data_IF_512159526304
#
_entry.id   IF_512159526304
#
_cell.length_a   1.000
_cell.length_b   1.000
_cell.length_c   1.000
_cell.angle_alpha   90.00
_cell.angle_beta   90.00
_cell.angle_gamma   90.00
#
_symmetry.space_group_name_H-M   'P 1'
#
loop_
_entity.id
_entity.type
_entity.pdbx_description
1 polymer ?
#
# COMPACT_ATOMS: atom_id res chain seq x y z
N UNK A 1 -14.61 -12.41 24.03
CA UNK A 1 -14.13 -13.77 22.61
C UNK A 1 -13.44 -15.07 23.71
N UNK A 2 -11.78 -14.38 23.95
CA UNK A 2 -11.15 -15.81 24.47
C UNK A 2 -11.81 -16.97 25.33
N UNK A 3 -12.52 -16.60 26.27
CA UNK A 3 -13.44 -17.47 26.98
C UNK A 3 -14.39 -18.62 26.05
N UNK A 4 -14.48 -18.40 25.11
CA UNK A 4 -15.39 -18.70 24.14
C UNK A 4 -14.98 -20.22 23.47
N UNK A 5 -13.32 -20.07 23.21
CA UNK A 5 -12.64 -20.86 22.51
C UNK A 5 -11.73 -22.08 23.79
N UNK A 6 -12.18 -23.40 23.88
CA UNK A 6 -11.32 -24.11 23.94
C UNK A 6 -9.67 -24.06 23.73
N UNK A 7 -8.79 -23.99 24.43
CA UNK A 7 -7.56 -23.72 24.67
C UNK A 7 -6.91 -24.90 23.57
N UNK A 8 -7.73 -26.05 23.47
CA UNK A 8 -7.03 -27.43 22.86
C UNK A 8 -6.87 -26.79 21.76
N UNK A 9 -7.66 -26.44 20.92
CA UNK A 9 -7.57 -26.02 19.23
C UNK A 9 -6.92 -24.83 19.58
N UNK A 10 -7.25 -23.83 19.90
CA UNK A 10 -6.89 -22.28 19.35
C UNK A 10 -6.70 -21.56 20.39
N UNK A 11 -5.60 -20.43 20.54
CA UNK A 11 -5.51 -19.32 21.26
C UNK A 11 -5.46 -17.82 21.21
N UNK A 12 -6.27 -17.23 21.45
CA UNK A 12 -6.25 -15.29 20.93
C UNK A 12 -5.28 -14.98 22.20
N UNK A 13 -4.02 -14.49 21.79
CA UNK A 13 -2.96 -13.93 22.37
C UNK A 13 -3.14 -12.38 22.47
N UNK A 14 -3.43 -12.06 23.46
CA UNK A 14 -4.06 -9.85 23.17
C UNK A 14 -2.58 -9.43 22.22
N UNK A 15 -1.34 -10.09 22.83
CA UNK A 15 -0.32 -9.25 21.73
C UNK A 15 -0.53 -9.96 20.50
N UNK A 16 -1.15 -10.03 20.33
CA UNK A 16 -0.92 -10.30 18.52
C UNK A 16 -2.64 -10.00 18.29
N UNK A 17 -3.33 -9.18 18.89
CA UNK A 17 -4.43 -8.95 18.69
C UNK A 17 -4.36 -7.52 18.83
N UNK A 18 -5.30 -6.75 17.93
CA UNK A 18 -5.54 -5.08 18.02
C UNK A 18 -7.13 -5.46 17.54
N UNK A 19 -7.95 -4.18 18.76
CA UNK A 19 -8.67 -3.72 19.35
C UNK A 19 -8.97 -2.29 19.13
N UNK A 20 -9.84 -1.74 17.96
CA UNK A 20 -10.07 -0.57 18.08
C UNK A 20 -11.83 -0.33 18.39
N UNK A 21 -11.93 0.74 19.46
CA UNK A 21 -13.43 0.99 19.42
C UNK A 21 -13.35 2.41 18.69
N UNK A 22 -14.73 2.40 18.43
CA UNK A 22 -15.14 3.77 18.09
C UNK A 22 -16.36 4.46 19.27
N UNK A 23 -16.31 5.52 19.58
CA UNK A 23 -16.81 6.10 20.37
C UNK A 23 -16.91 7.52 20.90
N UNK A 24 -17.54 8.58 21.75
CA UNK A 24 -17.54 9.97 21.76
C UNK A 24 -16.47 10.14 21.53
N UNK A 25 -15.37 9.90 22.62
CA UNK A 25 -14.42 10.90 22.26
C UNK A 25 -12.94 10.05 21.17
N UNK A 26 -13.21 8.69 20.48
CA UNK A 26 -12.74 8.68 19.33
C UNK A 26 -13.71 8.57 18.14
N UNK A 27 -13.38 9.42 17.11
CA UNK A 27 -14.27 9.40 15.80
C UNK A 27 -13.45 8.26 14.84
N UNK A 28 -12.34 7.76 14.72
CA UNK A 28 -11.71 6.70 14.26
C UNK A 28 -12.16 5.63 14.44
N UNK A 29 -12.44 4.48 13.38
CA UNK A 29 -12.27 3.04 13.76
C UNK A 29 -11.61 2.83 12.66
N UNK A 30 -10.57 1.86 13.41
CA UNK A 30 -9.19 1.26 12.78
C UNK A 30 -9.50 -0.27 12.83
N UNK A 31 -8.82 -0.64 11.70
CA UNK A 31 -8.46 -1.77 11.19
C UNK A 31 -7.28 -2.53 10.33
N UNK A 32 -6.79 -3.68 10.65
CA UNK A 32 -6.17 -4.41 9.35
C UNK A 32 -6.95 -5.23 8.80
N UNK A 33 -6.62 -5.27 7.28
CA UNK A 33 -7.49 -6.53 6.66
C UNK A 33 -5.82 -6.83 5.62
N UNK A 34 -5.91 -8.50 5.19
CA UNK A 34 -5.26 -8.61 4.02
C UNK A 34 -4.09 -7.73 4.01
N UNK A 35 -3.23 -6.86 5.00
CA UNK A 35 -2.40 -5.83 4.71
C UNK A 35 -2.43 -4.75 3.95
N UNK A 36 -3.36 -4.27 4.35
CA UNK A 36 -4.13 -3.25 4.37
C UNK A 36 -4.78 -2.82 5.84
N UNK A 37 -4.20 -1.25 6.40
CA UNK A 37 -4.33 -0.58 7.41
C UNK A 37 -5.63 0.87 6.88
N UNK A 38 -6.57 0.25 7.59
CA UNK A 38 -7.97 0.88 6.80
C UNK A 38 -8.46 1.92 8.04
N UNK A 39 -8.63 3.21 8.28
CA UNK A 39 -8.42 4.38 8.46
C UNK A 39 -10.28 4.71 7.88
N UNK A 40 -11.00 4.19 8.63
CA UNK A 40 -12.93 4.47 8.93
C UNK A 40 -12.98 5.51 9.44
N UNK A 41 -13.57 6.97 9.02
CA UNK A 41 -14.01 8.32 9.29
C UNK A 41 -15.38 8.42 9.01
N UNK A 42 -16.61 8.75 9.56
CA UNK A 42 -17.90 9.19 9.41
C UNK A 42 -17.87 10.44 8.76
N UNK A 43 -18.42 11.53 8.00
CA UNK A 43 -18.69 12.37 7.87
C UNK A 43 -19.64 13.40 8.77
N UNK A 44 -19.77 12.96 9.64
CA UNK A 44 -20.81 13.41 10.77
C UNK A 44 -19.33 14.39 11.94
N UNK A 45 -19.30 12.84 12.04
CA UNK A 45 -17.69 13.43 12.70
C UNK A 45 -16.33 14.65 12.07
N UNK A 46 -16.93 14.85 11.05
CA UNK A 46 -15.46 15.95 10.25
C UNK A 46 -15.72 16.92 10.13
N UNK A 47 -14.77 17.55 10.38
CA UNK A 47 -15.02 18.61 10.30
C UNK A 47 -14.83 19.17 8.94
N UNK A 48 -15.83 20.67 8.52
CA UNK A 48 -16.93 20.63 6.63
C UNK A 48 -15.76 21.20 5.67
N UNK A 49 -14.49 21.44 6.11
CA UNK A 49 -13.67 22.07 5.35
C UNK A 49 -12.94 20.60 4.68
N UNK A 50 -13.00 19.40 5.45
CA UNK A 50 -12.27 18.44 4.89
C UNK A 50 -12.73 17.53 4.10
N UNK A 51 -14.27 17.76 3.78
CA UNK A 51 -15.04 16.88 2.52
C UNK A 51 -14.64 17.40 1.15
N UNK A 52 -14.15 18.64 1.15
CA UNK A 52 -14.16 18.61 -0.10
C UNK A 52 -12.36 18.69 -0.32
N UNK A 53 -11.91 18.71 0.15
CA UNK A 53 -10.01 17.88 0.30
C UNK A 53 -9.56 17.08 0.17
N UNK A 54 -10.49 15.56 -0.07
CA UNK A 54 -10.54 14.26 -0.17
C UNK A 54 -9.63 14.37 -1.71
N UNK A 55 -8.33 13.86 -1.09
CA UNK A 55 -7.27 13.41 -2.00
C UNK A 55 -7.55 12.33 -2.14
N UNK A 56 -6.92 12.27 -3.54
CA UNK A 56 -6.85 11.02 -4.38
C UNK A 56 -6.28 9.96 -3.34
N UNK A 57 -6.86 8.33 -3.65
CA UNK A 57 -6.48 7.38 -3.14
C UNK A 57 -7.25 7.29 -1.85
N UNK A 58 -8.54 8.05 -1.21
CA UNK A 58 -9.48 7.54 -0.24
C UNK A 58 -10.60 6.85 -0.61
N UNK A 59 -11.13 5.74 0.02
CA UNK A 59 -12.44 5.27 -0.50
C UNK A 59 -13.81 5.86 -0.14
N UNK A 60 -14.36 6.29 -0.85
CA UNK A 60 -15.65 6.73 -0.24
C UNK A 60 -16.67 5.96 -0.09
N UNK A 61 -17.06 5.71 1.17
CA UNK A 61 -18.39 4.49 1.54
C UNK A 61 -19.87 5.60 1.22
N UNK A 62 -20.46 5.13 0.29
CA UNK A 62 -22.37 5.25 0.17
C UNK A 62 -22.94 4.70 1.26
N UNK A 63 -24.02 4.93 1.22
CA UNK A 63 -25.24 4.40 2.21
C UNK A 63 -25.94 3.58 0.84
N UNK A 64 -26.22 2.96 0.97
CA UNK A 64 -26.50 1.45 -0.03
C UNK A 64 -28.36 1.94 -0.04
N UNK A 65 -29.08 2.83 0.87
CA UNK A 65 -30.48 3.07 0.54
C UNK A 65 -30.81 4.59 0.77
N UNK A 66 -29.99 5.35 0.82
CA UNK A 66 -29.88 7.02 0.94
C UNK A 66 -29.21 7.41 -0.64
N UNK A 67 -28.33 6.63 -0.86
CA UNK A 67 -27.02 6.59 -2.05
C UNK A 67 -26.33 7.95 -1.44
N UNK A 68 -26.17 8.50 -0.06
CA UNK A 68 -25.14 9.46 0.16
C UNK A 68 -24.03 8.60 0.83
N UNK A 69 -22.45 9.87 0.37
CA UNK A 69 -21.48 9.43 1.10
C UNK A 69 -21.57 9.81 2.76
N UNK A 70 -21.44 8.90 3.43
CA UNK A 70 -21.68 8.69 4.65
C UNK A 70 -20.37 8.54 5.64
N UNK A 71 -19.12 8.00 5.04
CA UNK A 71 -18.00 7.80 5.37
C UNK A 71 -16.92 7.74 4.20
N UNK A 72 -16.14 8.14 5.13
CA UNK A 72 -14.30 7.87 4.51
C UNK A 72 -13.23 7.23 4.72
N UNK A 73 -13.11 6.43 4.17
CA UNK A 73 -11.98 4.87 4.69
C UNK A 73 -10.72 5.59 3.97
N UNK A 74 -9.80 5.79 4.53
CA UNK A 74 -8.15 6.16 4.36
C UNK A 74 -7.54 4.54 4.26
N UNK A 75 -6.86 4.42 3.47
CA UNK A 75 -5.75 3.07 3.27
C UNK A 75 -4.75 3.30 3.59
N UNK A 76 -3.45 2.43 3.83
CA UNK A 76 -2.71 2.78 3.86
C UNK A 76 -1.93 0.85 4.29
N UNK A 77 -0.81 0.79 3.50
CA UNK A 77 0.27 -0.85 3.78
C UNK A 77 0.52 -1.37 4.82
N UNK A 78 -0.05 -2.29 5.13
CA UNK A 78 0.71 -2.35 6.67
C UNK A 78 2.00 -2.61 6.80
N UNK A 79 2.93 -2.67 7.50
CA UNK A 79 4.48 -2.57 7.87
C UNK A 79 4.81 -3.87 7.88
N UNK A 80 4.29 -4.79 8.34
CA UNK A 80 4.78 -6.22 8.09
C UNK A 80 4.72 -6.57 6.51
N UNK A 81 3.35 -6.07 5.58
CA UNK A 81 3.28 -6.81 4.27
C UNK A 81 4.51 -5.87 3.50
N UNK A 82 4.94 -4.30 4.30
CA UNK A 82 6.47 -3.72 3.59
C UNK A 82 7.49 -4.51 4.07
N UNK A 83 7.80 -5.48 5.24
CA UNK A 83 9.04 -5.92 5.47
C UNK A 83 8.88 -7.21 4.97
N UNK A 84 7.72 -7.97 4.02
CA UNK A 84 7.87 -9.62 3.24
C UNK A 84 8.06 -8.64 1.81
N UNK A 85 7.79 -7.66 1.56
CA UNK A 85 8.32 -6.82 0.03
C UNK A 85 10.02 -6.89 0.41
N UNK A 86 10.63 -5.78 1.31
CA UNK A 86 12.10 -5.65 1.43
C UNK A 86 12.24 -6.85 1.74
N UNK A 87 12.27 -8.07 2.51
CA UNK A 87 12.70 -9.28 2.36
C UNK A 87 12.88 -9.76 1.18
N UNK A 88 11.83 -10.23 0.39
CA UNK A 88 11.86 -10.32 -1.56
C UNK A 88 13.16 -10.04 -2.17
N UNK A 89 12.88 -8.65 -2.08
CA UNK A 89 14.30 -8.12 -2.75
C UNK A 89 15.48 -8.30 -2.60
N UNK A 90 15.56 -8.18 -0.89
CA UNK A 90 16.99 -9.12 -0.39
C UNK A 90 17.21 -10.36 -1.09
N UNK A 91 16.32 -11.20 -0.87
CA UNK A 91 16.20 -12.56 -1.53
C UNK A 91 16.61 -12.63 -3.19
N UNK A 92 16.03 -11.73 -3.56
CA UNK A 92 16.31 -11.68 -5.31
C UNK A 92 17.79 -11.18 -5.06
N UNK A 93 18.48 -10.41 -4.38
CA UNK A 93 19.95 -10.03 -4.49
C UNK A 93 20.90 -10.75 -4.02
N UNK A 94 20.35 -11.46 -2.73
CA UNK A 94 21.65 -13.09 -2.45
C UNK A 94 21.67 -13.93 -3.01
N UNK A 95 20.40 -13.80 -3.82
CA UNK A 95 20.51 -15.45 -5.22
C UNK A 95 21.24 -15.09 -6.51
N UNK A 96 21.69 -13.68 -6.22
CA UNK A 96 21.81 -12.89 -7.80
C UNK A 96 23.35 -13.40 -8.56
N UNK A 97 24.28 -14.47 -7.49
CA UNK A 97 25.45 -14.45 -7.79
C UNK A 97 26.11 -15.10 -9.02
N UNK A 98 25.29 -15.68 -9.32
CA UNK A 98 25.58 -16.39 -11.24
C UNK A 98 24.05 -16.43 -11.99
N UNK A 99 23.26 -14.97 -11.84
CA UNK A 99 22.27 -14.92 -12.37
C UNK A 99 22.64 -13.87 -13.77
N UNK A 100 22.01 -14.10 -15.15
CA UNK A 100 22.21 -12.71 -15.80
C UNK A 100 21.35 -11.73 -15.51
N UNK A 101 21.69 -10.34 -15.37
CA UNK A 101 21.58 -9.28 -15.15
C UNK A 101 19.74 -9.07 -15.59
N UNK A 102 19.44 -9.51 -16.76
CA UNK A 102 18.04 -9.49 -17.61
C UNK A 102 17.00 -10.28 -16.04
N UNK A 103 17.66 -11.47 -15.87
CA UNK A 103 16.88 -12.29 -15.07
C UNK A 103 16.75 -11.74 -13.86
N UNK A 104 17.88 -11.13 -13.07
CA UNK A 104 17.39 -10.01 -11.74
C UNK A 104 16.62 -9.09 -11.75
N UNK A 105 16.33 -7.86 -13.02
CA UNK A 105 15.46 -7.07 -13.24
C UNK A 105 14.02 -7.51 -13.62
N UNK A 106 14.01 -8.79 -14.05
CA UNK A 106 12.85 -9.76 -14.74
C UNK A 106 11.91 -9.74 -12.96
N UNK A 107 12.55 -10.51 -12.48
CA UNK A 107 12.42 -10.45 -11.22
C UNK A 107 11.69 -9.21 -9.53
N UNK A 108 12.78 -8.22 -9.96
CA UNK A 108 12.25 -7.42 -9.28
C UNK A 108 11.40 -6.11 -9.86
N UNK A 109 10.91 -6.47 -10.99
CA UNK A 109 9.70 -5.89 -12.04
C UNK A 109 8.84 -6.65 -11.35
N UNK A 110 8.69 -8.41 -11.49
CA UNK A 110 7.33 -8.69 -11.31
C UNK A 110 7.22 -8.85 -10.01
N UNK A 111 8.52 -8.63 -8.76
CA UNK A 111 7.59 -8.26 -7.34
C UNK A 111 7.44 -6.62 -7.28
N UNK A 112 7.65 -6.45 -7.90
CA UNK A 112 7.03 -4.56 -7.70
C UNK A 112 5.59 -3.83 -8.66
N UNK A 113 5.64 -4.51 -9.38
CA UNK A 113 4.00 -4.88 -10.20
C UNK A 113 3.08 -5.55 -9.76
N UNK A 114 3.55 -6.76 -8.45
CA UNK A 114 2.79 -7.55 -7.76
C UNK A 114 2.83 -6.48 -6.69
N UNK A 115 3.28 -5.78 -5.68
CA UNK A 115 3.09 -4.78 -4.67
C UNK A 115 1.87 -3.70 -5.44
N UNK A 116 2.17 -3.01 -6.45
CA UNK A 116 1.68 -2.06 -7.20
C UNK A 116 -0.07 -2.23 -7.45
N UNK A 117 0.09 -3.85 -7.46
CA UNK A 117 -1.84 -4.12 -8.29
C UNK A 117 -1.94 -4.53 -6.86
N UNK A 118 -1.38 -4.88 -6.13
CA UNK A 118 -2.32 -5.43 -5.25
C UNK A 118 -2.79 -4.28 -4.32
N UNK A 119 -1.76 -3.31 -3.62
CA UNK A 119 -2.32 -1.97 -3.13
C UNK A 119 -2.30 -1.37 -3.34
N UNK A 120 -2.43 -0.93 -5.11
CA UNK A 120 -2.74 0.20 -5.66
C UNK A 120 -3.12 1.72 -5.05
N UNK A 121 -3.94 2.51 -4.56
CA UNK A 121 -4.17 3.43 -4.20
C UNK A 121 -4.02 3.70 -3.07
N UNK A 122 -3.50 2.33 -1.72
CA UNK A 122 -2.69 2.51 -0.51
C UNK A 122 -1.41 2.85 -0.69
N UNK A 123 -0.55 2.72 -1.77
CA UNK A 123 0.83 3.05 -2.05
C UNK A 123 0.70 4.20 -1.95
N UNK A 124 0.09 5.14 -2.58
CA UNK A 124 0.17 6.93 -2.53
C UNK A 124 0.14 7.22 -1.11
N UNK A 125 -0.94 6.77 -0.29
CA UNK A 125 -0.79 7.54 1.07
C UNK A 125 0.44 6.98 2.32
N UNK A 126 1.08 6.05 1.48
CA UNK A 126 2.49 5.40 2.40
C UNK A 126 3.96 6.00 2.07
N UNK A 127 3.70 7.16 2.71
CA UNK A 127 5.15 7.69 2.42
C UNK A 127 6.20 7.06 2.73
N UNK A 128 6.66 5.79 3.52
CA UNK A 128 7.52 5.00 3.82
C UNK A 128 7.76 4.12 2.77
N UNK A 129 6.52 3.50 2.52
CA UNK A 129 6.94 2.87 1.11
C UNK A 129 7.07 3.44 -0.20
N UNK A 130 6.90 3.70 -0.35
CA UNK A 130 7.48 5.26 -1.29
C UNK A 130 9.70 5.41 -0.85
N UNK A 131 9.73 6.04 0.22
CA UNK A 131 11.03 5.90 0.41
C UNK A 131 11.65 4.35 0.48
N UNK A 132 11.29 3.57 1.09
CA UNK A 132 11.73 2.03 0.85
C UNK A 132 11.96 1.64 -0.75
N UNK A 133 10.34 2.23 -1.52
CA UNK A 133 11.02 2.04 -3.02
C UNK A 133 12.19 2.78 -3.22
N UNK A 134 12.68 4.10 -3.12
CA UNK A 134 13.56 4.65 -3.72
C UNK A 134 14.83 4.22 -3.28
N UNK A 135 14.65 3.80 -1.52
CA UNK A 135 15.93 2.61 -1.15
C UNK A 135 16.59 1.55 -2.12
N UNK A 136 15.38 0.97 -2.48
CA UNK A 136 15.34 -0.63 -2.86
C UNK A 136 15.87 -0.33 -4.62
N UNK A 137 15.51 0.82 -4.97
CA UNK A 137 15.87 1.67 -6.65
C UNK A 137 17.22 2.11 -6.85
N UNK A 138 17.94 2.32 -5.55
CA UNK A 138 19.21 2.83 -5.66
C UNK A 138 19.19 4.58 -5.53
N UNK A 139 18.34 5.21 -5.29
CA UNK A 139 18.09 6.58 -5.29
C UNK A 139 18.99 7.12 -4.33
N UNK A 140 18.87 6.87 -2.91
CA UNK A 140 19.25 7.87 -1.71
C UNK A 140 19.55 7.15 -0.86
N UNK A 141 21.04 6.82 -0.15
CA UNK A 141 21.51 6.36 0.89
C UNK A 141 22.58 6.29 1.19
N UNK A 142 23.14 7.25 1.65
CA UNK A 142 24.97 7.58 2.35
C UNK A 142 24.45 6.90 3.52
N UNK A 143 25.57 5.83 4.01
CA UNK A 143 25.77 5.09 5.26
C UNK A 143 24.47 3.67 5.33
N UNK A 144 24.99 2.73 4.67
CA UNK A 144 25.23 1.84 5.63
C UNK A 144 25.68 0.50 4.37
N UNK A 145 26.87 -0.39 4.99
CA UNK A 145 27.24 -0.88 4.10
C UNK A 145 26.66 -2.16 3.19
N UNK A 146 25.79 -2.32 2.81
CA UNK A 146 24.77 -3.18 1.81
C UNK A 146 24.96 -2.41 0.35
N UNK A 147 25.62 -1.16 0.29
CA UNK A 147 25.17 -0.44 -0.94
C UNK A 147 26.32 0.08 -1.88
N UNK A 148 27.22 -0.91 -2.06
CA UNK A 148 28.44 -1.21 -2.43
C UNK A 148 28.41 -2.11 -4.02
N UNK A 149 27.20 -2.96 -3.76
CA UNK A 149 26.87 -3.77 -4.94
C UNK A 149 25.59 -3.18 -5.79
N UNK A 150 24.39 -2.69 -5.31
CA UNK A 150 23.52 -1.93 -5.54
C UNK A 150 23.70 -0.95 -6.32
N UNK A 151 24.93 0.10 -6.09
CA UNK A 151 25.42 1.32 -6.86
C UNK A 151 25.82 0.89 -8.45
N UNK A 152 26.26 -0.47 -8.55
CA UNK A 152 26.89 -0.89 -10.13
C UNK A 152 26.05 -1.78 -10.91
N UNK A 153 24.80 -2.49 -9.89
CA UNK A 153 24.01 -2.80 -10.79
C UNK A 153 22.96 -2.03 -11.32
N UNK A 154 22.34 -0.49 -10.80
CA UNK A 154 21.48 0.34 -11.47
C UNK A 154 22.37 1.58 -12.44
N UNK A 155 23.28 1.56 -12.42
CA UNK A 155 24.37 2.48 -13.10
C UNK A 155 24.37 2.21 -14.36
N UNK A 156 23.97 0.65 -15.09
CA UNK A 156 24.13 0.06 -16.46
C UNK A 156 23.13 0.56 -17.35
N UNK A 157 21.45 1.37 -16.62
CA UNK A 157 20.23 1.88 -17.40
C UNK A 157 19.76 2.73 -16.52
N UNK A 158 20.13 3.82 -16.42
CA UNK A 158 19.13 4.98 -15.73
C UNK A 158 18.47 5.17 -16.44
N UNK A 159 18.58 5.67 -17.92
CA UNK A 159 17.15 5.97 -18.86
C UNK A 159 16.41 5.20 -18.90
N UNK A 160 16.17 3.52 -18.83
CA UNK A 160 15.15 3.05 -18.81
C UNK A 160 14.35 2.38 -17.50
N UNK A 161 14.83 3.03 -16.59
CA UNK A 161 14.53 2.34 -15.21
C UNK A 161 13.72 3.56 -14.63
N UNK A 162 13.94 4.82 -14.91
CA UNK A 162 13.33 5.79 -14.68
C UNK A 162 12.17 5.97 -15.43
N UNK A 163 12.23 6.31 -17.01
CA UNK A 163 10.77 5.43 -17.74
C UNK A 163 9.82 5.07 -17.48
N UNK A 164 10.85 3.98 -17.21
CA UNK A 164 9.72 2.72 -16.87
C UNK A 164 9.16 2.90 -15.65
N UNK A 165 9.90 3.20 -14.63
CA UNK A 165 9.41 3.52 -13.15
C UNK A 165 8.00 4.34 -13.44
N UNK A 166 8.43 5.45 -13.99
CA UNK A 166 7.02 6.79 -14.39
C UNK A 166 6.24 6.51 -15.31
N UNK A 167 6.50 5.46 -16.73
CA UNK A 167 5.51 5.18 -17.42
C UNK A 167 4.85 3.81 -16.39
N UNK A 168 5.21 3.48 -15.75
CA UNK A 168 4.36 2.53 -14.89
C UNK A 168 3.66 2.65 -13.38
N UNK A 169 4.70 3.51 -13.53
CA UNK A 169 3.22 4.49 -11.92
C UNK A 169 2.56 5.37 -12.99
N UNK A 170 2.31 6.26 -13.70
CA UNK A 170 1.75 6.62 -14.15
C UNK A 170 0.95 6.32 -15.11
N UNK A 171 1.12 4.72 -15.95
CA UNK A 171 0.26 4.50 -16.15
C UNK A 171 -0.44 3.20 -15.37
N UNK A 172 0.03 3.29 -13.89
CA UNK A 172 -0.71 2.30 -12.84
C UNK A 172 -1.62 3.35 -12.22
N UNK A 173 -1.11 4.18 -11.75
CA UNK A 173 -1.61 5.69 -11.49
C UNK A 173 -2.96 6.02 -12.30
N UNK A 174 -2.61 6.41 -13.70
CA UNK A 174 -3.51 6.61 -14.43
C UNK A 174 -4.77 5.73 -14.68
N UNK A 175 -4.08 4.28 -14.74
CA UNK A 175 -5.31 2.95 -14.73
C UNK A 175 -6.06 3.15 -13.27
N UNK A 176 -5.74 3.70 -12.68
CA UNK A 176 -6.77 3.55 -10.93
C UNK A 176 -7.35 4.80 -11.15
N UNK A 177 -6.67 6.19 -11.76
CA UNK A 177 -7.70 7.23 -11.83
C UNK A 177 -9.06 7.08 -13.32
N UNK A 178 -8.70 5.86 -14.32
CA UNK A 178 -9.76 5.71 -15.04
C UNK A 178 -10.65 4.79 -14.04
N UNK A 179 -10.32 3.50 -13.43
CA UNK A 179 -11.38 2.69 -12.76
C UNK A 179 -12.05 3.60 -12.03
N UNK A 180 -11.50 4.80 -11.27
CA UNK A 180 -12.16 5.69 -10.05
C UNK A 180 -13.51 6.51 -11.22
N UNK A 181 -13.28 7.05 -12.85
CA UNK A 181 -14.06 7.71 -13.08
C UNK A 181 -14.95 6.59 -13.57
N UNK A 182 -15.05 5.26 -14.20
CA UNK A 182 -15.74 4.42 -14.30
C UNK A 182 -16.82 3.97 -12.91
N UNK A 183 -16.27 3.59 -11.62
CA UNK A 183 -16.99 3.37 -10.95
C UNK A 183 -17.91 4.64 -10.61
N UNK A 184 -17.90 6.23 -10.71
CA UNK A 184 -18.11 7.19 -10.64
C UNK A 184 -19.51 7.26 -11.58
N UNK A 185 -19.18 7.06 -12.89
CA UNK A 185 -19.96 7.08 -14.34
C UNK A 185 -21.13 5.94 -13.89
N UNK A 186 -20.62 4.77 -13.56
CA UNK A 186 -21.71 3.78 -13.15
C UNK A 186 -22.87 4.11 -11.85
N UNK A 187 -22.88 5.26 -11.42
CA UNK A 187 -23.83 5.90 -10.34
C UNK A 187 -24.44 6.55 -11.56
N UNK A 188 -24.84 6.94 -12.57
CA UNK A 188 -25.28 7.92 -13.12
C UNK A 188 -26.42 7.51 -14.77
N UNK A 189 -26.55 5.95 -14.73
CA UNK A 189 -27.40 5.29 -15.50
C UNK A 189 -27.87 4.27 -15.25
N UNK A 190 -29.31 4.27 -13.89
CA UNK A 190 -30.20 3.36 -14.08
C UNK A 190 -31.19 4.08 -13.39
#
# INVERSE_FOLDING_TARGET
>A
MKNRLPRSITTLEWENSFVSVYSKDNPNLLFSMCGFEVRILPKIRMSQEAFSNTKDGVWNLQNEQTKERTAVAFLRVDDEHMKVFENRVRQILMSSGSTTFTKIVNKWNKALIGLMTYFREANVHTQELLDLLVKCSGGNSDESDVGGDARRFLAASPGQFHLFLLLTLDRVLSISCSDHIYSNEGSKGR
#
